data_IF_543328446438
#
_entry.id   IF_543328446438
#
_cell.length_a   1.000
_cell.length_b   1.000
_cell.length_c   1.000
_cell.angle_alpha   90.00
_cell.angle_beta   90.00
_cell.angle_gamma   90.00
#
_symmetry.space_group_name_H-M   'P 1'
#
loop_
_entity.id
_entity.type
_entity.pdbx_description
1 polymer ?
#
# COMPACT_ATOMS: atom_id res chain seq x y z
N UNK A 1 -0.31 12.46 11.36
CA UNK A 1 -0.17 12.94 9.95
C UNK A 1 -1.40 12.76 9.38
N UNK A 2 -1.86 11.72 9.00
CA UNK A 2 -3.19 11.92 8.46
C UNK A 2 -4.41 12.25 9.02
N UNK A 3 -4.66 12.76 10.40
CA UNK A 3 -6.05 13.49 10.64
C UNK A 3 -5.60 14.98 10.88
N UNK A 4 -4.36 15.24 11.48
CA UNK A 4 -3.81 16.67 11.70
C UNK A 4 -3.39 17.46 10.00
N UNK A 5 -2.81 16.52 9.65
CA UNK A 5 -2.04 17.47 7.97
C UNK A 5 -2.25 16.80 6.92
N UNK A 6 -2.86 15.58 6.23
CA UNK A 6 -3.29 15.16 5.31
C UNK A 6 -5.13 15.17 4.80
N UNK A 7 -5.38 14.99 6.01
CA UNK A 7 -7.11 15.48 5.85
C UNK A 7 -6.99 16.96 5.38
N UNK A 8 -6.36 17.73 6.64
CA UNK A 8 -6.63 19.16 7.10
C UNK A 8 -6.18 19.69 5.70
N UNK A 9 -4.76 19.15 4.86
CA UNK A 9 -4.50 20.21 3.35
C UNK A 9 -5.95 19.55 2.31
N UNK A 10 -6.01 17.71 2.60
CA UNK A 10 -7.23 18.13 1.52
C UNK A 10 -8.66 18.98 2.11
N UNK A 11 -9.15 19.03 2.87
CA UNK A 11 -9.95 19.95 3.31
C UNK A 11 -9.92 21.36 2.75
N UNK A 12 -8.87 22.03 3.38
CA UNK A 12 -8.29 23.31 1.97
C UNK A 12 -8.07 23.59 0.53
N UNK A 13 -7.83 22.48 0.57
CA UNK A 13 -7.69 21.82 -1.16
C UNK A 13 -9.50 21.70 -1.87
N UNK A 14 -9.90 21.39 -1.01
CA UNK A 14 -11.48 21.15 -1.33
C UNK A 14 -13.07 22.59 -1.67
N UNK A 15 -12.02 23.08 -0.99
CA UNK A 15 -12.57 24.94 -0.56
C UNK A 15 -11.74 25.46 -1.82
N UNK A 16 -11.27 24.97 -2.48
CA UNK A 16 -10.85 25.71 -3.76
C UNK A 16 -10.89 25.12 -5.19
N UNK A 17 -11.95 23.78 -4.66
CA UNK A 17 -12.37 22.71 -5.98
C UNK A 17 -11.00 21.97 -6.39
N UNK A 18 -9.80 21.72 -5.56
CA UNK A 18 -8.73 20.96 -6.23
C UNK A 18 -9.57 19.32 -5.36
N UNK A 19 -8.71 18.18 -6.02
CA UNK A 19 -8.38 17.31 -5.64
C UNK A 19 -7.02 16.96 -4.99
N UNK A 20 -7.06 15.66 -4.07
CA UNK A 20 -5.76 15.47 -3.57
C UNK A 20 -5.13 14.04 -3.92
N UNK A 21 -4.24 14.24 -4.89
CA UNK A 21 -2.86 13.34 -5.13
C UNK A 21 -1.83 12.73 -4.08
N UNK A 22 -1.67 11.65 -3.61
CA UNK A 22 -0.53 11.39 -2.69
C UNK A 22 -0.04 10.20 -3.20
N UNK A 23 1.13 10.43 -3.15
CA UNK A 23 2.23 9.40 -3.89
C UNK A 23 2.48 9.06 -2.32
N UNK A 24 1.97 7.85 -1.52
CA UNK A 24 2.14 7.33 -0.24
C UNK A 24 3.59 6.73 0.55
N UNK A 25 4.22 6.43 -0.82
CA UNK A 25 4.87 5.51 -0.67
C UNK A 25 6.75 6.08 -0.07
N UNK A 26 7.45 5.55 0.68
CA UNK A 26 8.72 6.20 0.84
C UNK A 26 8.61 7.47 2.13
N UNK A 27 10.07 7.18 2.58
CA UNK A 27 10.30 7.79 3.85
C UNK A 27 9.26 8.36 4.90
N UNK A 28 8.19 7.91 5.03
CA UNK A 28 7.08 8.53 5.95
C UNK A 28 7.17 7.84 7.28
N UNK A 29 6.54 8.53 8.16
CA UNK A 29 6.08 8.17 9.55
C UNK A 29 5.04 7.22 9.71
N UNK A 30 4.44 6.67 8.60
CA UNK A 30 3.11 5.79 8.70
C UNK A 30 3.14 4.94 7.91
N UNK A 31 1.88 4.59 8.09
CA UNK A 31 1.41 3.18 6.76
C UNK A 31 1.13 3.86 5.57
N UNK A 32 1.63 3.17 4.54
CA UNK A 32 1.65 3.84 3.07
C UNK A 32 0.04 3.36 2.89
N UNK A 33 -0.72 2.39 3.05
CA UNK A 33 -2.06 1.83 2.50
C UNK A 33 -2.99 3.14 3.66
N UNK A 34 -2.77 3.58 4.75
CA UNK A 34 -3.54 4.78 5.38
C UNK A 34 -3.60 5.90 5.50
N UNK A 35 -1.95 6.46 4.59
CA UNK A 35 -1.99 7.17 4.26
C UNK A 35 -2.66 7.64 3.02
N UNK A 36 -2.00 6.67 1.86
CA UNK A 36 -2.55 6.68 0.62
C UNK A 36 -4.10 6.53 0.75
N UNK A 37 -4.99 6.20 1.90
CA UNK A 37 -6.62 5.94 1.78
C UNK A 37 -6.84 7.56 1.83
N UNK A 38 -6.68 8.54 2.41
CA UNK A 38 -6.70 9.95 2.02
C UNK A 38 -7.23 10.31 0.82
N UNK A 39 -5.84 9.49 -0.23
CA UNK A 39 -5.93 10.69 -1.55
C UNK A 39 -7.46 10.30 -2.15
N UNK A 40 -7.75 12.00 -2.93
CA UNK A 40 -8.40 11.19 -3.79
C UNK A 40 -8.14 10.89 -4.76
N UNK A 41 -7.20 11.08 -5.72
CA UNK A 41 -6.31 10.47 -6.26
C UNK A 41 -5.38 9.48 -6.03
N UNK A 42 -4.89 7.81 -5.63
CA UNK A 42 -3.57 7.79 -4.78
C UNK A 42 -2.97 7.47 -5.91
N UNK A 43 -1.83 7.94 -6.16
CA UNK A 43 -0.57 7.64 -6.89
C UNK A 43 0.59 6.68 -6.53
N UNK A 44 1.35 6.14 -7.34
CA UNK A 44 2.73 5.64 -7.18
C UNK A 44 3.86 6.15 -8.09
N UNK A 45 4.94 5.38 -8.31
CA UNK A 45 6.06 5.84 -9.12
C UNK A 45 6.33 4.12 -9.29
N UNK A 46 6.85 4.36 -11.02
CA UNK A 46 7.83 3.09 -11.39
C UNK A 46 8.82 3.86 -12.43
N UNK A 47 10.10 3.57 -11.69
CA UNK A 47 11.58 3.95 -12.72
C UNK A 47 11.47 3.64 -14.14
N UNK A 48 11.76 4.16 -15.05
CA UNK A 48 11.98 3.39 -16.58
C UNK A 48 13.37 2.06 -15.82
N UNK A 49 12.82 1.17 -16.27
CA UNK A 49 13.61 -0.22 -16.72
C UNK A 49 14.76 0.03 -17.01
N UNK A 50 15.84 -0.61 -16.05
CA UNK A 50 16.91 -0.39 -16.02
C UNK A 50 17.86 0.99 -15.51
N UNK A 51 17.21 1.89 -14.92
CA UNK A 51 17.76 3.09 -15.31
C UNK A 51 17.08 3.82 -13.75
N UNK A 52 17.43 3.25 -12.54
CA UNK A 52 16.80 3.65 -11.26
C UNK A 52 16.43 2.55 -10.07
N UNK A 53 15.45 2.76 -9.46
CA UNK A 53 15.47 2.58 -8.27
C UNK A 53 13.98 1.38 -8.43
N UNK A 54 14.12 0.59 -7.71
CA UNK A 54 12.81 -0.71 -7.82
C UNK A 54 11.56 0.29 -7.01
N UNK A 55 11.07 0.54 -7.13
CA UNK A 55 9.45 1.12 -6.22
C UNK A 55 8.63 0.23 -7.12
N UNK A 56 8.45 -0.67 -7.77
CA UNK A 56 7.16 -0.69 -8.29
C UNK A 56 6.35 -1.72 -7.05
N UNK A 57 6.40 -2.15 -5.84
CA UNK A 57 6.05 -1.95 -4.92
C UNK A 57 5.24 -1.15 -4.38
N UNK A 58 5.52 0.29 -4.82
CA UNK A 58 4.38 1.36 -4.17
C UNK A 58 2.90 1.53 -5.36
N UNK A 59 3.52 0.61 -7.33
CA UNK A 59 2.16 0.57 -8.19
C UNK A 59 1.30 -0.48 -7.25
N UNK A 60 1.63 -1.47 -6.17
CA UNK A 60 0.55 -2.56 -6.01
C UNK A 60 -0.25 -1.73 -4.94
N UNK A 61 0.78 -1.01 -4.06
CA UNK A 61 0.11 -0.68 -3.19
C UNK A 61 -0.73 1.02 -3.56
N UNK A 62 -0.62 1.64 -4.54
CA UNK A 62 -1.67 2.78 -5.07
C UNK A 62 -2.89 2.22 -5.52
N UNK A 63 -2.56 0.79 -6.33
CA UNK A 63 -3.93 0.24 -6.77
C UNK A 63 -4.76 -0.58 -5.62
N UNK A 64 -4.23 -1.12 -4.72
CA UNK A 64 -4.56 -1.97 -3.40
C UNK A 64 -5.53 -0.85 -2.74
N UNK A 65 -4.79 0.07 -2.74
CA UNK A 65 -5.70 1.39 -2.07
C UNK A 65 -6.45 2.56 -2.68
N UNK A 66 -6.59 2.32 -4.33
CA UNK A 66 -7.29 2.80 -4.93
C UNK A 66 -9.29 1.88 -4.73
N UNK A 67 -8.53 0.33 -5.29
CA UNK A 67 -9.68 -0.50 -5.27
C UNK A 67 -10.40 -0.56 -3.71
N UNK A 68 -9.68 -0.96 -2.34
CA UNK A 68 -10.39 -0.28 -1.05
C UNK A 68 -10.83 0.52 -0.72
N UNK A 69 -10.58 1.45 -1.28
CA UNK A 69 -10.59 3.30 -1.29
C UNK A 69 -11.93 3.32 -1.68
N UNK A 70 -12.41 2.53 -3.09
CA UNK A 70 -13.40 3.00 -4.28
C UNK A 70 -12.88 4.49 -5.18
N UNK A 71 -11.77 4.52 -5.25
CA UNK A 71 -11.40 5.42 -6.34
C UNK A 71 -10.92 4.66 -7.35
N UNK A 72 -11.88 5.21 -8.11
CA UNK A 72 -11.65 5.10 -10.13
C UNK A 72 -10.48 5.10 -10.81
N UNK A 73 -9.56 6.37 -9.90
CA UNK A 73 -8.72 6.78 -10.91
C UNK A 73 -7.30 6.35 -10.04
N UNK A 74 -6.01 5.63 -10.23
CA UNK A 74 -4.56 5.26 -9.94
C UNK A 74 -3.83 6.39 -10.92
N UNK A 75 -2.65 7.30 -10.25
CA UNK A 75 -1.57 7.72 -11.19
C UNK A 75 -0.67 7.40 -10.66
N UNK A 76 0.22 7.56 -11.72
CA UNK A 76 1.67 6.78 -11.44
C UNK A 76 2.67 7.66 -11.94
N UNK A 77 3.68 8.26 -11.30
CA UNK A 77 4.47 9.23 -11.89
C UNK A 77 5.41 7.90 -12.48
N UNK A 78 5.57 8.22 -14.09
CA UNK A 78 5.90 7.34 -14.61
C UNK A 78 7.06 7.85 -15.39
N UNK A 79 7.87 6.49 -15.41
CA UNK A 79 8.95 6.46 -16.53
C UNK A 79 10.23 7.49 -15.80
N UNK A 80 10.51 7.76 -14.32
CA UNK A 80 11.77 8.39 -13.81
C UNK A 80 13.06 7.78 -14.21
N UNK A 81 13.79 8.29 -14.71
CA UNK A 81 15.52 7.99 -14.95
C UNK A 81 16.49 8.09 -14.22
N UNK A 82 17.52 7.31 -13.95
CA UNK A 82 19.07 8.11 -13.43
C UNK A 82 19.59 8.36 -14.41
N UNK A 83 20.70 8.57 -14.27
CA UNK A 83 21.83 8.89 -14.98
C UNK A 83 21.87 7.90 -15.76
N UNK A 84 22.28 7.62 -16.96
CA UNK A 84 22.56 6.75 -17.77
C UNK A 84 21.49 6.44 -19.08
N UNK A 85 20.49 6.97 -18.65
CA UNK A 85 19.05 6.86 -19.65
C UNK A 85 19.56 7.52 -21.04
N UNK A 86 19.92 8.47 -20.80
CA UNK A 86 20.46 9.51 -21.49
C UNK A 86 19.76 9.88 -23.17
N UNK A 87 18.46 9.71 -23.05
CA UNK A 87 17.73 10.06 -24.13
C UNK A 87 17.61 8.72 -25.23
N UNK A 88 18.02 7.98 -24.25
CA UNK A 88 17.75 6.27 -25.06
C UNK A 88 15.82 5.92 -25.02
N UNK A 89 15.12 6.42 -24.64
CA UNK A 89 13.57 6.34 -24.39
C UNK A 89 12.83 6.76 -25.13
N UNK A 90 12.18 5.57 -25.60
CA UNK A 90 11.09 6.89 -27.22
C UNK A 90 9.89 5.36 -26.35
N UNK A 91 8.82 6.42 -26.74
CA UNK A 91 7.37 5.09 -26.94
C UNK A 91 7.90 3.08 -26.82
N UNK A 92 8.29 3.06 -27.99
CA UNK A 92 8.76 1.81 -28.67
C UNK A 92 9.52 1.09 -27.40
N UNK A 93 10.68 1.64 -27.23
CA UNK A 93 11.53 1.06 -25.62
C UNK A 93 10.14 1.17 -24.32
N UNK A 94 9.82 1.81 -24.07
CA UNK A 94 8.65 1.88 -23.02
C UNK A 94 7.78 1.26 -23.32
N UNK A 95 7.36 1.07 -24.13
CA UNK A 95 5.71 0.37 -24.04
C UNK A 95 5.53 -1.26 -23.21
N UNK A 96 6.21 -1.94 -23.53
CA UNK A 96 6.44 -3.38 -22.20
C UNK A 96 6.14 -2.47 -20.75
N UNK A 97 6.76 -1.75 -20.64
CA UNK A 97 7.09 -1.50 -19.07
C UNK A 97 5.37 -0.51 -18.63
N UNK A 98 5.46 0.23 -19.91
CA UNK A 98 3.81 1.08 -19.88
C UNK A 98 2.59 0.17 -19.53
N UNK A 99 2.73 -1.34 -20.73
CA UNK A 99 1.80 -2.07 -20.98
C UNK A 99 1.90 -3.02 -19.14
N UNK A 100 2.77 -3.50 -18.65
CA UNK A 100 2.83 -3.33 -17.46
C UNK A 100 2.48 -2.64 -16.48
N UNK A 101 2.42 -1.81 -16.10
CA UNK A 101 2.34 -0.40 -15.42
C UNK A 101 0.40 -0.81 -15.47
N UNK A 102 0.10 -0.66 -16.72
CA UNK A 102 -1.33 -0.81 -16.77
C UNK A 102 -2.09 -1.86 -16.25
N UNK A 103 -1.43 -3.05 -16.65
CA UNK A 103 -1.65 -4.66 -15.85
C UNK A 103 -1.74 -4.63 -14.44
N UNK A 104 -0.59 -4.09 -13.64
CA UNK A 104 -1.15 -3.40 -12.51
C UNK A 104 -2.14 -2.98 -12.15
N UNK A 105 -2.65 -1.87 -12.51
CA UNK A 105 -3.75 -1.52 -12.41
C UNK A 105 -4.12 -0.55 -12.71
N UNK A 106 -2.72 0.60 -12.42
CA UNK A 106 -2.51 2.17 -13.32
C UNK A 106 -3.43 2.25 -13.87
N UNK A 107 -4.35 3.24 -14.54
CA UNK A 107 -5.22 3.96 -15.26
C UNK A 107 -4.43 5.52 -15.18
N UNK A 108 -3.85 5.88 -14.76
CA UNK A 108 -3.67 7.23 -15.22
C UNK A 108 -1.80 7.63 -15.18
N UNK A 109 -1.29 7.28 -16.58
CA UNK A 109 -0.01 8.08 -16.85
C UNK A 109 0.73 9.64 -16.18
N UNK A 110 1.21 10.23 -14.99
CA UNK A 110 1.83 11.67 -15.18
C UNK A 110 3.55 11.09 -15.65
N UNK A 111 3.85 11.57 -16.75
CA UNK A 111 5.22 11.27 -17.05
C UNK A 111 6.06 12.02 -16.55
N UNK A 112 6.86 11.63 -16.09
CA UNK A 112 8.12 11.85 -15.19
C UNK A 112 9.35 11.88 -16.22
N UNK A 113 9.48 13.31 -17.57
CA UNK A 113 9.13 14.25 -16.93
C UNK A 113 8.80 15.46 -17.90
N UNK A 114 8.14 16.72 -18.10
CA UNK A 114 8.16 17.77 -18.96
C UNK A 114 8.86 18.74 -18.44
N UNK A 115 9.82 19.24 -18.79
CA UNK A 115 10.60 20.27 -18.78
C UNK A 115 10.03 21.29 -19.54
N UNK A 116 9.62 22.45 -19.25
CA UNK A 116 10.11 23.91 -19.74
C UNK A 116 11.24 24.32 -20.15
N UNK A 117 11.28 24.50 -21.41
CA UNK A 117 12.02 24.68 -22.73
C UNK A 117 11.96 26.22 -23.34
N UNK A 118 12.69 26.82 -22.32
CA UNK A 118 12.52 28.57 -22.53
C UNK A 118 13.01 28.71 -24.05
N UNK A 119 14.35 28.31 -24.89
CA UNK A 119 14.48 28.62 -25.78
C UNK A 119 14.13 27.64 -27.12
N UNK A 120 13.68 28.79 -28.20
CA UNK A 120 13.43 27.81 -29.62
C UNK A 120 14.93 27.19 -30.35
N UNK A 121 15.66 27.67 -30.02
CA UNK A 121 17.18 27.30 -31.16
C UNK A 121 18.06 26.69 -29.99
N UNK A 122 17.81 25.78 -29.16
CA UNK A 122 18.35 24.98 -27.98
C UNK A 122 17.50 23.63 -28.10
N UNK A 123 19.02 22.89 -28.58
CA UNK A 123 18.46 21.51 -28.18
C UNK A 123 19.73 20.36 -27.81
N UNK A 124 18.97 19.11 -27.06
CA UNK A 124 17.54 18.66 -26.71
C UNK A 124 17.06 19.65 -25.56
N UNK A 125 17.75 20.78 -24.93
CA UNK A 125 17.48 21.96 -23.76
C UNK A 125 17.78 21.63 -22.57
N UNK A 126 16.82 22.61 -21.93
CA UNK A 126 16.65 22.33 -20.67
C UNK A 126 16.45 20.88 -20.20
N UNK A 127 17.02 20.23 -18.89
CA UNK A 127 17.01 19.18 -18.21
C UNK A 127 16.13 19.44 -16.43
N UNK A 128 16.25 18.15 -15.79
CA UNK A 128 15.91 18.16 -14.54
C UNK A 128 16.66 17.84 -13.89
N UNK A 129 18.23 18.35 -13.79
CA UNK A 129 19.43 17.84 -12.99
C UNK A 129 19.84 16.24 -14.35
N UNK A 130 20.23 15.68 -13.63
CA UNK A 130 20.80 14.27 -14.58
C UNK A 130 19.13 13.24 -14.82
N UNK A 131 18.05 13.54 -14.50
CA UNK A 131 17.06 13.02 -14.49
C UNK A 131 16.17 12.80 -15.73
N UNK A 132 15.87 11.88 -16.39
CA UNK A 132 14.90 11.51 -16.80
C UNK A 132 13.52 11.01 -16.31
N UNK A 133 13.04 10.46 -17.68
CA UNK A 133 12.69 10.40 -18.71
C UNK A 133 12.69 11.52 -19.16
N UNK A 134 13.35 12.34 -20.58
CA UNK A 134 13.34 13.41 -21.19
C UNK A 134 12.21 13.50 -22.17
N UNK A 135 10.62 14.03 -21.38
CA UNK A 135 9.68 13.45 -22.50
C UNK A 135 8.63 15.03 -22.99
N UNK A 136 10.14 15.66 -23.57
CA UNK A 136 9.45 17.29 -23.79
C UNK A 136 9.23 17.28 -25.66
N UNK A 137 8.74 18.79 -26.37
CA UNK A 137 8.59 18.76 -27.09
C UNK A 137 10.51 19.16 -28.25
N UNK A 138 11.21 19.05 -27.58
CA UNK A 138 13.15 18.95 -28.08
C UNK A 138 13.27 17.65 -28.38
N UNK A 139 12.54 16.08 -28.21
CA UNK A 139 12.47 14.96 -28.39
C UNK A 139 12.85 14.98 -30.37
N UNK A 140 13.28 13.95 -30.76
CA UNK A 140 13.38 13.58 -32.12
C UNK A 140 12.34 13.05 -32.61
N UNK A 141 11.80 12.26 -31.79
CA UNK A 141 10.58 11.87 -32.15
C UNK A 141 8.89 12.44 -32.00
N UNK A 142 9.39 14.29 -30.96
CA UNK A 142 8.13 14.65 -30.52
C UNK A 142 6.87 14.53 -31.55
N UNK A 143 7.40 14.92 -32.31
CA UNK A 143 6.13 15.07 -33.98
C UNK A 143 5.44 13.57 -33.87
N UNK A 144 5.77 12.58 -33.78
CA UNK A 144 4.94 11.42 -33.34
C UNK A 144 4.60 10.94 -32.58
N UNK A 145 4.49 11.69 -31.05
CA UNK A 145 4.44 11.43 -29.90
C UNK A 145 2.70 10.90 -29.52
N UNK A 146 1.37 12.11 -30.77
CA UNK A 146 0.45 11.90 -30.66
C UNK A 146 -0.15 10.56 -30.73
N UNK A 147 0.65 9.44 -31.55
CA UNK A 147 0.53 8.21 -31.65
C UNK A 147 0.36 7.37 -30.41
N UNK A 148 1.10 7.83 -29.15
CA UNK A 148 1.72 7.15 -27.83
C UNK A 148 0.81 7.55 -26.93
N UNK A 149 -0.12 8.67 -27.22
CA UNK A 149 -0.45 9.44 -25.86
C UNK A 149 -2.18 8.85 -26.60
N UNK A 150 -2.44 8.82 -27.70
CA UNK A 150 -3.61 7.98 -27.57
C UNK A 150 -3.54 6.64 -27.69
N UNK A 151 -2.77 6.08 -27.95
CA UNK A 151 -2.65 4.40 -27.18
C UNK A 151 -3.31 4.37 -25.75
N UNK A 152 -2.18 4.77 -24.82
CA UNK A 152 -2.49 5.35 -23.69
C UNK A 152 -3.82 5.87 -22.91
N UNK A 153 -4.26 7.31 -24.18
CA UNK A 153 -5.26 7.03 -23.12
C UNK A 153 -6.77 6.19 -23.69
N UNK A 154 -6.80 5.84 -24.71
CA UNK A 154 -7.44 4.37 -25.04
C UNK A 154 -7.11 3.31 -23.84
N UNK A 155 -6.25 2.89 -23.50
CA UNK A 155 -6.13 1.92 -22.23
C UNK A 155 -6.57 2.17 -20.94
N UNK A 156 -6.06 3.42 -20.48
CA UNK A 156 -6.69 4.24 -19.24
C UNK A 156 -7.87 4.12 -19.39
N UNK A 157 -8.59 5.15 -20.85
CA UNK A 157 -10.51 4.87 -20.79
C UNK A 157 -10.88 3.17 -20.47
N UNK A 158 -10.83 2.49 -20.98
CA UNK A 158 -10.72 0.90 -20.58
C UNK A 158 -10.49 0.81 -19.16
N UNK A 159 -9.59 1.09 -18.64
CA UNK A 159 -9.43 0.48 -17.24
C UNK A 159 -9.55 0.98 -16.32
N UNK A 160 -10.52 1.98 -16.44
CA UNK A 160 -11.49 2.74 -15.71
C UNK A 160 -12.94 2.57 -15.53
N UNK A 161 -13.00 1.27 -16.36
CA UNK A 161 -14.48 0.91 -16.60
C UNK A 161 -14.73 -0.42 -15.40
N UNK A 162 -15.97 -0.27 -15.10
CA UNK A 162 -16.01 -1.55 -14.28
C UNK A 162 -15.14 -1.37 -12.86
N UNK A 163 -15.10 -2.55 -12.35
CA UNK A 163 -14.38 -2.65 -11.29
C UNK A 163 -13.24 -3.73 -11.57
N UNK A 164 -12.20 -3.52 -10.77
CA UNK A 164 -10.98 -4.55 -10.97
C UNK A 164 -11.54 -6.12 -9.91
N UNK A 165 -11.36 -7.10 -10.94
CA UNK A 165 -11.38 -8.36 -10.09
C UNK A 165 -9.84 -8.96 -9.60
N UNK A 166 -9.99 -9.21 -7.99
CA UNK A 166 -9.24 -9.84 -7.21
C UNK A 166 -9.90 -11.08 -6.31
N UNK A 167 -8.85 -11.90 -5.87
CA UNK A 167 -9.52 -12.64 -4.90
C UNK A 167 -9.02 -13.33 -3.99
N UNK A 168 -7.92 -12.45 -3.62
CA UNK A 168 -7.12 -12.33 -2.29
C UNK A 168 -6.97 -10.74 -2.07
N UNK A 169 -7.73 -10.58 -0.58
CA UNK A 169 -7.44 -9.34 0.03
C UNK A 169 -6.21 -9.78 1.39
N UNK A 170 -5.10 -9.17 1.07
CA UNK A 170 -3.75 -9.07 2.08
C UNK A 170 -4.21 -8.26 2.85
N UNK A 171 -4.30 -8.45 4.18
CA UNK A 171 -4.27 -7.43 5.22
C UNK A 171 -2.60 -6.69 5.88
N UNK A 172 -2.85 -5.77 5.88
CA UNK A 172 -1.75 -5.16 6.50
C UNK A 172 -1.63 -5.00 7.90
N UNK A 173 -0.30 -5.23 8.84
CA UNK A 173 -0.23 -5.16 10.18
C UNK A 173 -0.72 -3.84 10.33
N UNK A 174 -0.90 -3.69 12.11
CA UNK A 174 -1.28 -2.38 12.46
C UNK A 174 0.06 -1.77 13.19
N UNK A 175 -0.11 -0.03 13.03
CA UNK A 175 0.91 0.67 13.36
C UNK A 175 1.73 1.24 12.11
N UNK A 176 3.08 1.78 12.53
CA UNK A 176 3.73 2.36 11.80
C UNK A 176 5.45 2.44 12.01
N UNK A 177 6.00 2.42 11.10
CA UNK A 177 5.91 2.46 9.92
C UNK A 177 5.65 1.38 9.17
N UNK A 178 4.91 1.22 8.17
CA UNK A 178 4.46 -0.17 7.41
C UNK A 178 4.02 0.20 5.61
N UNK A 179 5.10 -0.37 5.13
CA UNK A 179 5.20 -0.37 3.88
C UNK A 179 4.65 -1.76 3.47
N UNK A 180 3.41 -1.58 2.47
CA UNK A 180 2.61 -3.00 1.86
C UNK A 180 3.45 -3.59 0.83
N UNK A 181 4.31 -5.17 0.71
CA UNK A 181 4.80 -5.59 0.12
C UNK A 181 4.29 -6.95 -0.47
N UNK A 182 3.75 -6.99 -1.50
CA UNK A 182 3.11 -8.19 -1.84
C UNK A 182 4.01 -9.49 -1.61
N UNK A 183 3.80 -10.69 -1.04
CA UNK A 183 4.76 -11.24 -1.08
C UNK A 183 5.31 -11.92 -2.24
N UNK A 184 6.41 -12.44 -1.87
CA UNK A 184 7.19 -12.82 -3.53
C UNK A 184 6.83 -14.21 -4.67
N UNK A 185 6.04 -14.96 -3.81
CA UNK A 185 5.07 -16.51 -4.43
C UNK A 185 4.20 -15.88 -4.69
N UNK A 186 3.59 -15.03 -4.68
CA UNK A 186 2.36 -14.21 -5.53
C UNK A 186 3.10 -13.28 -6.89
N UNK A 187 4.18 -13.26 -7.01
CA UNK A 187 4.81 -12.47 -7.65
C UNK A 187 5.50 -13.45 -9.02
N UNK A 188 5.46 -13.25 -10.09
CA UNK A 188 6.63 -13.44 -11.20
C UNK A 188 6.94 -12.94 -12.09
N UNK A 189 8.59 -13.19 -12.63
CA UNK A 189 8.69 -12.37 -13.91
C UNK A 189 9.43 -11.45 -13.29
N UNK A 190 10.62 -10.66 -14.93
CA UNK A 190 11.11 -9.26 -14.10
C UNK A 190 10.66 -8.08 -14.26
N UNK A 191 9.53 -8.07 -14.41
CA UNK A 191 8.63 -6.87 -14.24
C UNK A 191 7.65 -7.53 -13.27
N UNK A 192 7.75 -7.34 -11.98
CA UNK A 192 7.05 -7.91 -10.86
C UNK A 192 5.44 -8.10 -11.44
N UNK A 193 4.91 -9.07 -11.65
CA UNK A 193 3.48 -9.24 -12.25
C UNK A 193 2.89 -10.58 -11.36
N UNK A 194 1.82 -10.46 -10.85
CA UNK A 194 0.66 -11.06 -10.44
C UNK A 194 0.69 -12.68 -10.54
N UNK A 195 0.85 -13.32 -9.88
CA UNK A 195 1.14 -15.28 -10.12
C UNK A 195 -0.08 -15.70 -9.94
N UNK A 196 -1.42 -16.00 -11.01
CA UNK A 196 -2.45 -16.62 -11.27
C UNK A 196 -3.86 -16.23 -10.67
N UNK A 197 -3.51 -15.20 -9.71
CA UNK A 197 -4.36 -14.85 -8.70
C UNK A 197 -4.43 -13.41 -8.61
N UNK A 198 -5.28 -12.35 -9.23
CA UNK A 198 -5.05 -11.28 -8.75
C UNK A 198 -5.47 -10.56 -6.85
N UNK A 199 -4.96 -10.19 -6.86
CA UNK A 199 -4.52 -9.03 -5.20
C UNK A 199 -4.98 -7.70 -4.81
N UNK A 200 -5.28 -7.43 -3.81
CA UNK A 200 -5.18 -6.16 -3.22
C UNK A 200 -4.31 -6.01 -1.81
N UNK A 201 -3.74 -5.13 -1.30
CA UNK A 201 -2.97 -5.07 0.34
C UNK A 201 -4.49 -3.80 0.84
N UNK A 202 -4.57 -4.30 2.11
CA UNK A 202 -5.65 -3.59 2.60
C UNK A 202 -5.17 -2.58 3.82
N UNK A 203 -5.71 -1.75 4.53
CA UNK A 203 -5.32 -1.07 5.61
C UNK A 203 -6.75 -1.07 6.65
N UNK A 204 -6.10 -1.47 7.92
CA UNK A 204 -7.06 -2.14 9.43
C UNK A 204 -7.93 -1.32 9.25
N UNK A 205 -7.79 0.30 8.63
CA UNK A 205 -8.88 0.97 8.87
C UNK A 205 -10.10 1.02 7.77
N UNK A 206 -9.46 0.64 6.71
CA UNK A 206 -10.12 0.63 5.46
C UNK A 206 -11.27 -1.00 5.86
N UNK A 207 -10.58 -1.97 6.39
CA UNK A 207 -11.41 -3.31 6.76
C UNK A 207 -12.17 -3.17 7.66
N UNK A 208 -12.01 -1.99 8.96
CA UNK A 208 -12.94 -2.21 10.07
C UNK A 208 -13.82 -1.22 9.67
N UNK A 209 -14.22 -0.08 8.76
CA UNK A 209 -14.56 0.84 8.35
C UNK A 209 -15.72 0.48 7.47
N UNK A 210 -14.83 -0.33 6.07
CA UNK A 210 -15.68 -0.58 5.03
C UNK A 210 -15.68 -2.10 4.76
N UNK A 211 -15.29 -3.03 5.13
CA UNK A 211 -15.70 -4.29 4.25
C UNK A 211 -16.87 -4.98 5.16
N UNK A 212 -17.41 -5.99 4.41
CA UNK A 212 -18.65 -6.44 5.05
C UNK A 212 -18.22 -8.38 3.90
N UNK A 213 -19.37 -8.87 4.31
CA UNK A 213 -19.80 -10.04 3.83
C UNK A 213 -20.89 -10.19 3.03
N UNK A 214 -20.88 -10.90 2.10
CA UNK A 214 -21.76 -11.41 1.15
C UNK A 214 -21.45 -12.16 -0.22
N UNK A 215 -22.51 -13.17 0.51
CA UNK A 215 -22.58 -14.72 -0.59
C UNK A 215 -21.17 -14.97 -0.58
N UNK A 216 -20.14 -15.02 0.82
CA UNK A 216 -19.95 -15.68 1.54
C UNK A 216 -17.77 -15.21 0.58
N UNK A 217 -18.41 -13.96 0.56
CA UNK A 217 -17.43 -13.08 -0.09
C UNK A 217 -17.00 -12.03 0.80
N UNK A 218 -15.92 -11.30 0.94
CA UNK A 218 -15.27 -10.19 1.63
C UNK A 218 -15.79 -8.89 0.50
N UNK A 219 -16.42 -8.20 0.80
CA UNK A 219 -17.29 -6.87 0.17
C UNK A 219 -17.33 -5.45 0.58
N UNK A 220 -16.24 -4.54 -0.35
CA UNK A 220 -16.84 -3.01 -0.12
C UNK A 220 -17.73 -2.56 -0.43
N UNK A 221 -18.01 -1.43 -0.23
CA UNK A 221 -19.61 -0.67 -0.50
C UNK A 221 -19.38 -0.56 -2.05
N UNK A 222 -18.13 0.09 -2.90
CA UNK A 222 -18.29 -0.20 -3.96
C UNK A 222 -18.28 -1.49 -4.81
N UNK A 223 -18.58 -2.37 -4.12
CA UNK A 223 -18.60 -3.08 -5.39
C UNK A 223 -17.17 -4.68 -5.26
N UNK A 224 -16.20 -4.01 -4.80
CA UNK A 224 -14.94 -4.36 -4.75
C UNK A 224 -15.32 -6.30 -3.96
N UNK A 225 -14.38 -7.40 -4.16
CA UNK A 225 -15.00 -8.49 -4.02
C UNK A 225 -13.93 -9.60 -3.56
N UNK A 226 -13.89 -10.28 -2.84
CA UNK A 226 -12.76 -10.97 -2.56
C UNK A 226 -13.30 -12.42 -1.46
N UNK A 227 -12.21 -13.40 -2.11
CA UNK A 227 -12.51 -14.54 -1.61
C UNK A 227 -11.92 -14.59 -0.41
N UNK A 228 -11.14 -14.45 -0.15
CA UNK A 228 -9.78 -14.62 1.25
C UNK A 228 -9.08 -13.79 1.31
N UNK A 229 -9.23 -13.32 2.73
CA UNK A 229 -8.20 -12.62 3.56
C UNK A 229 -7.52 -13.58 4.08
N UNK A 230 -6.15 -12.57 3.91
CA UNK A 230 -4.85 -13.52 4.28
C UNK A 230 -4.58 -12.41 5.10
N UNK A 231 -3.90 -12.46 6.44
CA UNK A 231 -3.43 -11.85 7.79
C UNK A 231 -2.20 -11.59 7.68
N UNK A 232 -1.89 -10.44 8.49
CA UNK A 232 -0.01 -10.70 8.35
C UNK A 232 0.14 -11.72 9.42
N UNK A 233 1.76 -11.74 9.09
CA UNK A 233 2.69 -12.80 9.73
C UNK A 233 3.12 -12.09 11.00
N UNK A 234 2.11 -11.34 11.88
CA UNK A 234 2.37 -10.77 12.79
C UNK A 234 1.96 -11.44 13.95
N UNK A 235 2.60 -11.42 15.49
CA UNK A 235 2.19 -12.31 16.71
C UNK A 235 1.12 -10.95 17.44
N UNK A 236 0.81 -9.77 16.53
CA UNK A 236 0.14 -8.37 17.34
C UNK A 236 -0.80 -8.21 16.39
N UNK A 237 -2.41 -7.94 17.12
CA UNK A 237 -3.45 -7.10 16.56
C UNK A 237 -4.18 -6.51 18.14
N UNK A 238 -4.83 -5.71 17.55
CA UNK A 238 -5.37 -4.89 18.46
C UNK A 238 -6.87 -5.68 18.58
N UNK A 239 -7.89 -5.63 19.60
CA UNK A 239 -8.72 -6.41 20.21
C UNK A 239 -9.55 -5.91 18.83
N UNK A 240 -10.02 -4.55 18.53
CA UNK A 240 -10.90 -4.19 17.59
C UNK A 240 -10.65 -4.61 16.00
N UNK A 241 -9.65 -4.88 15.55
CA UNK A 241 -9.07 -5.39 14.01
C UNK A 241 -10.01 -6.92 14.72
N UNK A 242 -9.42 -8.07 15.55
CA UNK A 242 -9.94 -8.86 15.51
C UNK A 242 -11.29 -8.95 15.72
N UNK A 243 -11.73 -8.33 16.64
CA UNK A 243 -13.47 -8.58 16.88
C UNK A 243 -13.92 -7.99 14.99
N UNK A 244 -13.52 -7.41 13.93
CA UNK A 244 -13.95 -6.87 12.86
C UNK A 244 -13.92 -8.29 12.11
N UNK A 245 -12.22 -8.92 12.01
CA UNK A 245 -11.95 -10.34 11.30
C UNK A 245 -13.14 -11.13 11.67
N UNK A 246 -13.50 -11.72 13.67
CA UNK A 246 -14.15 -12.30 13.43
C UNK A 246 -15.75 -12.41 13.06
N UNK A 247 -16.18 -10.75 13.30
CA UNK A 247 -17.62 -10.44 12.71
C UNK A 247 -17.33 -11.12 11.31
N UNK A 248 -16.28 -10.87 10.55
CA UNK A 248 -16.47 -10.93 9.09
C UNK A 248 -16.31 -12.82 8.49
N UNK A 249 -15.77 -13.52 9.74
CA UNK A 249 -15.40 -15.28 9.85
C UNK A 249 -17.06 -15.52 9.76
N UNK A 250 -17.52 -14.97 10.76
CA UNK A 250 -18.79 -15.75 11.66
C UNK A 250 -19.78 -15.08 10.09
N UNK A 251 -19.95 -14.11 9.68
CA UNK A 251 -20.39 -13.93 8.50
C UNK A 251 -20.45 -14.66 7.46
N UNK A 252 -19.31 -15.53 7.25
CA UNK A 252 -19.03 -16.22 5.82
C UNK A 252 -17.69 -16.14 5.18
N UNK A 253 -17.04 -15.40 5.27
CA UNK A 253 -15.49 -15.06 5.11
C UNK A 253 -14.68 -15.98 5.10
N UNK A 254 -13.98 -16.72 4.09
CA UNK A 254 -12.24 -17.29 4.59
C UNK A 254 -11.32 -16.31 4.98
N UNK A 255 -10.12 -17.18 5.99
CA UNK A 255 -9.58 -16.27 6.45
C UNK A 255 -8.20 -17.19 6.36
N UNK A 256 -7.20 -16.84 6.00
CA UNK A 256 -6.01 -17.52 5.60
C UNK A 256 -4.96 -16.61 6.79
N UNK A 257 -4.42 -17.45 8.23
CA UNK A 257 -3.68 -16.52 8.83
C UNK A 257 -3.28 -17.18 10.61
N UNK A 258 -2.21 -17.21 11.25
CA UNK A 258 -2.04 -17.54 12.86
C UNK A 258 -2.74 -16.66 13.61
N UNK A 259 -2.97 -17.41 14.91
CA UNK A 259 -3.34 -16.35 15.97
C UNK A 259 -2.91 -15.54 16.46
N UNK A 260 -3.11 -14.08 16.19
CA UNK A 260 -2.59 -13.28 17.27
C UNK A 260 -2.28 -13.47 18.79
N UNK A 261 -1.18 -13.08 19.18
CA UNK A 261 -0.88 -13.21 20.83
C UNK A 261 -1.44 -12.30 21.96
N UNK A 262 -0.70 -10.82 21.13
CA UNK A 262 -1.38 -9.73 21.85
C UNK A 262 -2.01 -8.43 21.54
N UNK A 263 -2.30 -7.28 21.90
CA UNK A 263 -2.16 -5.86 21.12
C UNK A 263 -0.82 -5.33 21.23
N UNK A 264 -0.30 -4.67 20.24
CA UNK A 264 0.81 -3.92 20.00
C UNK A 264 0.29 -2.42 20.66
N UNK A 265 -0.56 -1.66 21.39
CA UNK A 265 -0.87 -0.84 21.87
C UNK A 265 -1.05 -1.50 23.45
N UNK A 266 -0.75 0.09 24.27
CA UNK A 266 -0.71 -0.29 25.53
C UNK A 266 -2.18 0.28 25.84
N UNK A 267 -3.45 0.51 24.96
CA UNK A 267 -4.27 0.91 25.55
C UNK A 267 -5.15 0.23 26.39
N UNK A 268 -5.77 0.21 27.57
CA UNK A 268 -6.54 -0.82 27.96
C UNK A 268 -5.39 -2.05 28.64
N UNK A 269 -4.05 -1.85 28.71
CA UNK A 269 -3.09 -3.49 29.35
C UNK A 269 -3.72 -2.96 30.78
N UNK A 270 -3.79 -4.62 31.46
CA UNK A 270 -3.20 -5.78 30.38
C UNK A 270 -4.25 -6.48 29.91
N UNK A 271 -5.58 -5.78 30.04
CA UNK A 271 -7.03 -6.73 29.64
C UNK A 271 -6.98 -6.45 28.03
N UNK A 272 -6.68 -5.56 27.36
CA UNK A 272 -6.50 -5.66 26.22
C UNK A 272 -5.43 -7.32 25.50
N UNK A 273 -4.73 -7.83 26.15
CA UNK A 273 -3.72 -8.85 25.95
C UNK A 273 -4.43 -10.16 25.93
N UNK A 274 -5.53 -9.97 27.08
CA UNK A 274 -6.48 -11.02 27.07
C UNK A 274 -7.34 -11.13 26.61
N UNK A 275 -8.53 -10.13 26.25
CA UNK A 275 -9.11 -9.70 24.91
C UNK A 275 -8.48 -10.28 23.61
N UNK A 276 -7.72 -10.17 23.57
CA UNK A 276 -6.96 -10.33 22.13
C UNK A 276 -7.08 -12.40 22.04
N UNK A 277 -6.83 -12.49 23.37
CA UNK A 277 -6.49 -14.28 23.41
C UNK A 277 -7.63 -15.00 23.11
N UNK A 278 -8.85 -14.04 23.82
CA UNK A 278 -10.01 -14.99 23.90
C UNK A 278 -10.86 -14.46 22.76
N UNK A 279 -10.52 -13.52 21.90
CA UNK A 279 -11.11 -13.92 20.60
C UNK A 279 -9.94 -14.66 19.53
N UNK A 280 -8.76 -15.02 19.88
CA UNK A 280 -7.89 -15.49 18.90
C UNK A 280 -8.47 -17.02 19.23
N UNK A 281 -9.01 -17.36 20.80
CA UNK A 281 -9.69 -18.81 21.00
C UNK A 281 -10.81 -19.28 20.23
N UNK A 282 -11.53 -18.13 19.93
CA UNK A 282 -13.14 -18.26 19.19
C UNK A 282 -12.71 -18.66 17.91
N UNK A 283 -11.60 -17.81 17.26
CA UNK A 283 -11.41 -18.32 15.66
C UNK A 283 -10.54 -19.65 15.63
N UNK A 284 -9.66 -19.74 16.04
CA UNK A 284 -8.78 -20.48 15.75
C UNK A 284 -8.52 -22.09 16.40
N UNK A 285 -9.35 -21.88 17.66
CA UNK A 285 -9.56 -22.59 19.13
C UNK A 285 -8.57 -22.86 20.62
N UNK A 286 -9.02 -22.85 21.78
CA UNK A 286 -8.72 -23.07 22.87
C UNK A 286 -7.35 -23.80 22.86
N UNK A 287 -7.08 -24.64 22.16
CA UNK A 287 -6.03 -25.85 22.00
C UNK A 287 -5.72 -26.30 20.55
N UNK A 288 -4.12 -26.16 20.41
CA UNK A 288 -3.26 -26.38 19.57
C UNK A 288 -4.55 -25.90 17.72
N UNK A 289 -4.25 -25.06 16.79
CA UNK A 289 -5.06 -24.88 16.20
C UNK A 289 -4.83 -25.86 14.88
N UNK A 290 -6.24 -26.29 14.17
CA UNK A 290 -6.30 -26.72 13.11
C UNK A 290 -5.62 -26.91 12.04
N UNK A 291 -5.31 -27.30 10.92
CA UNK A 291 -5.42 -26.42 9.75
C UNK A 291 -6.29 -26.20 9.21
N UNK A 292 -7.78 -25.94 9.05
CA UNK A 292 -8.83 -25.51 8.64
C UNK A 292 -10.22 -25.83 9.73
N UNK A 293 -10.79 -24.45 9.81
CA UNK A 293 -11.46 -24.55 10.87
C UNK A 293 -12.90 -24.15 11.01
N UNK A 294 -13.97 -24.68 11.12
CA UNK A 294 -14.93 -23.58 10.59
C UNK A 294 -15.75 -22.98 11.96
N UNK A 295 -16.24 -21.18 11.67
CA UNK A 295 -16.45 -20.69 12.72
C UNK A 295 -17.95 -19.91 12.07
N UNK A 296 -18.59 -20.41 12.72
CA UNK A 296 -20.11 -19.60 11.91
C UNK A 296 -20.47 -19.87 10.71
N UNK A 297 -20.13 -19.39 9.89
CA UNK A 297 -20.36 -19.15 8.42
C UNK A 297 -19.30 -19.49 7.42
N UNK A 298 -18.31 -19.27 8.44
CA UNK A 298 -16.82 -18.82 7.27
C UNK A 298 -15.94 -19.99 7.69
N UNK A 299 -15.10 -19.55 7.46
CA UNK A 299 -13.59 -20.45 7.71
C UNK A 299 -11.91 -20.01 8.23
N UNK A 300 -11.62 -20.50 8.96
CA UNK A 300 -10.59 -20.33 9.59
C UNK A 300 -9.51 -21.15 8.75
N UNK A 301 -8.38 -21.01 8.21
CA UNK A 301 -7.19 -21.49 7.42
C UNK A 301 -5.93 -21.00 8.35
N UNK A 302 -5.48 -22.24 9.12
CA UNK A 302 -4.01 -21.44 9.64
C UNK A 302 -3.00 -21.97 8.50
N UNK A 303 -2.29 -20.76 9.15
CA UNK A 303 -0.43 -20.56 8.03
C UNK A 303 0.50 -20.89 9.14
N UNK A 304 0.10 -22.20 8.97
CA UNK A 304 1.65 -22.68 10.08
C UNK A 304 2.91 -22.28 9.91
N UNK A 305 3.21 -21.93 8.72
CA UNK A 305 4.65 -20.89 8.42
C UNK A 305 4.34 -19.69 8.84
N UNK A 306 3.34 -18.81 9.34
CA UNK A 306 3.53 -17.70 10.16
C UNK A 306 3.76 -17.56 11.56
N UNK A 307 3.35 -18.88 12.07
CA UNK A 307 3.98 -19.65 13.72
C UNK A 307 5.65 -19.32 13.47
N UNK A 308 6.25 -19.04 12.65
CA UNK A 308 8.08 -19.17 13.58
C UNK A 308 7.99 -17.73 13.81
N UNK A 309 8.90 -18.16 15.72
CA UNK A 309 9.03 -17.31 16.18
C UNK A 309 10.05 -16.56 15.69
N UNK A 310 10.05 -14.94 15.87
CA UNK A 310 10.89 -14.20 15.50
C UNK A 310 12.21 -14.49 15.63
N UNK A 311 13.48 -14.56 15.01
CA UNK A 311 14.77 -14.82 14.79
C UNK A 311 15.12 -14.11 16.28
N UNK A 312 16.88 -14.27 16.78
CA UNK A 312 17.06 -13.98 17.78
C UNK A 312 16.82 -12.66 18.15
N UNK A 313 16.46 -11.80 18.81
CA UNK A 313 15.99 -10.49 18.98
C UNK A 313 17.37 -9.80 18.65
N UNK A 314 16.83 -8.80 17.42
CA UNK A 314 18.24 -7.93 17.23
C UNK A 314 18.36 -7.20 18.08
N UNK A 315 17.91 -6.66 19.04
CA UNK A 315 17.67 -5.64 20.22
C UNK A 315 18.24 -6.66 21.76
N UNK A 316 18.19 -8.15 21.31
CA UNK A 316 19.22 -8.86 22.65
C UNK A 316 20.64 -8.52 22.70
N UNK A 317 21.09 -8.06 21.74
CA UNK A 317 22.75 -7.27 21.72
C UNK A 317 23.05 -5.76 21.81
N UNK A 318 21.65 -5.22 21.89
CA UNK A 318 21.65 -3.50 21.94
C UNK A 318 22.03 -3.01 23.23
N UNK A 319 22.98 -2.22 23.22
CA UNK A 319 23.43 -1.27 24.30
C UNK A 319 21.94 -0.48 24.43
N UNK A 320 21.87 -0.32 25.46
CA UNK A 320 20.66 0.97 25.32
C UNK A 320 21.56 2.16 26.08
N UNK A 321 21.06 3.27 25.78
CA UNK A 321 22.17 4.61 26.18
C UNK A 321 21.39 4.65 27.10
N UNK A 322 20.38 4.01 28.14
CA UNK A 322 19.85 4.28 29.65
C UNK A 322 21.07 3.64 30.61
N UNK A 323 21.83 4.71 31.17
CA UNK A 323 22.86 4.79 32.01
C UNK A 323 21.94 4.13 33.20
N UNK A 324 22.18 3.53 34.45
CA UNK A 324 21.56 2.81 35.41
C UNK A 324 21.66 4.38 36.70
N UNK A 325 21.86 5.64 36.12
CA UNK A 325 22.09 6.89 36.52
C UNK A 325 20.83 7.40 36.65
N UNK A 326 19.70 6.95 37.57
CA UNK A 326 18.33 8.15 37.39
C UNK A 326 17.54 7.20 37.51
N UNK A 327 17.26 8.04 38.95
CA UNK A 327 15.32 7.41 39.29
C UNK A 327 14.50 8.62 37.82
N UNK A 328 13.84 7.72 37.25
CA UNK A 328 13.17 8.53 36.51
C UNK A 328 11.74 8.56 36.95
N UNK A 329 11.20 8.17 38.54
CA UNK A 329 10.48 9.07 39.23
C UNK A 329 10.46 10.08 39.67
N UNK A 330 12.15 10.69 39.81
CA UNK A 330 12.69 11.98 40.70
C UNK A 330 13.19 12.55 39.23
N UNK A 331 13.06 12.33 38.41
CA UNK A 331 13.93 12.80 36.91
C UNK A 331 13.15 14.12 36.64
N UNK A 332 13.00 15.54 37.00
CA UNK A 332 12.51 16.33 36.73
C UNK A 332 10.52 16.28 36.02
N UNK A 333 10.29 17.06 37.20
CA UNK A 333 8.74 17.75 36.96
C UNK A 333 8.31 17.97 35.46
N UNK A 334 6.95 17.33 35.01
CA UNK A 334 6.19 17.20 33.97
C UNK A 334 6.03 18.73 33.65
N UNK A 335 6.82 19.55 32.56
CA UNK A 335 6.26 20.99 31.98
C UNK A 335 6.42 20.83 30.56
N UNK A 336 5.35 22.20 30.35
CA UNK A 336 4.96 21.95 29.29
C UNK A 336 5.55 22.33 28.11
N UNK A 337 6.08 21.85 27.18
CA UNK A 337 6.65 22.11 25.83
C UNK A 337 6.06 23.13 24.97
N UNK A 338 6.19 24.21 24.49
CA UNK A 338 5.71 24.62 23.52
C UNK A 338 7.13 24.65 22.48
N UNK A 339 6.15 23.75 21.25
CA UNK A 339 7.22 23.56 19.83
C UNK A 339 6.85 25.21 19.21
N UNK A 340 7.86 25.91 19.31
CA UNK A 340 7.55 27.05 17.69
C UNK A 340 7.67 26.76 16.86
#
# INVERSE_FOLDING_TARGET
MVENHMLRFKELGRKHGLELSVEPYDLNPCSDLTLGGVADVPMCEFWSRGFGFSTEFSCFEATSIAHTMGRPIVGAEAFTAAPGEDWRQHPGSMKAQGDWALCAGINRFVFHRYQAQPWLDRFPGMTMGPYGVHWERTQTWWGMADAYHLYLSRCQHMLRRGLFVADILYLSPEGAPNVFRPPSSALQSQLPDRRGYNFDGCAPEALIGRASVKDGRIVFSDGMSYRLLVLPRFDTMTPRLLEKISSLVNDGAAVVGAPPRKSPSLVDYPNCDEEVRQLAAGLWGEKDPVPRRTVGRGVVLLDAAASQPAGENPLAEALWIWFPEGNPIVAAPPEKRHFH
#
